data_IF_538405213704
#
_entry.id   IF_538405213704
#
_cell.length_a   1.000
_cell.length_b   1.000
_cell.length_c   1.000
_cell.angle_alpha   90.00
_cell.angle_beta   90.00
_cell.angle_gamma   90.00
#
_symmetry.space_group_name_H-M   'P 1'
#
loop_
_entity.id
_entity.type
_entity.pdbx_description
1 polymer ?
#
# COMPACT_ATOMS: atom_id res chain seq x y z
N UNK A 1 85.21 59.63 0.80
CA UNK A 1 84.72 58.78 1.83
C UNK A 1 83.42 59.54 2.41
N UNK A 2 82.72 59.18 1.59
CA UNK A 2 81.28 58.48 1.41
C UNK A 2 80.44 57.84 2.38
N UNK A 3 79.69 58.84 2.88
CA UNK A 3 78.20 59.11 3.17
C UNK A 3 77.85 58.09 2.29
N UNK A 4 77.42 57.76 1.69
CA UNK A 4 76.94 56.91 0.52
C UNK A 4 77.15 55.38 0.87
N UNK A 5 77.53 54.66 1.86
CA UNK A 5 77.45 53.15 2.31
C UNK A 5 76.99 52.97 3.39
N UNK A 6 76.61 54.01 4.15
CA UNK A 6 75.50 54.02 5.20
C UNK A 6 73.45 54.11 4.61
N UNK A 7 73.72 54.60 3.63
CA UNK A 7 72.31 54.42 2.96
C UNK A 7 72.17 53.30 2.38
N UNK A 8 72.69 52.34 2.06
CA UNK A 8 72.89 51.36 1.84
C UNK A 8 72.34 50.30 2.22
N UNK A 9 72.80 50.29 3.18
CA UNK A 9 72.36 49.32 4.35
C UNK A 9 71.23 49.06 5.41
N UNK A 10 70.53 49.98 5.09
CA UNK A 10 69.09 50.19 5.38
C UNK A 10 68.11 49.77 3.90
N UNK A 11 68.39 49.43 3.23
CA UNK A 11 67.73 49.27 1.95
C UNK A 11 68.03 47.67 1.77
N UNK A 12 68.54 46.56 2.49
CA UNK A 12 68.91 45.45 2.56
C UNK A 12 67.86 44.43 3.17
N UNK A 13 67.17 44.70 4.13
CA UNK A 13 66.46 44.43 4.95
C UNK A 13 64.70 44.21 4.82
N UNK A 14 64.04 44.36 4.07
CA UNK A 14 63.00 44.52 3.37
C UNK A 14 62.51 43.70 2.21
N UNK A 15 63.29 42.75 1.36
CA UNK A 15 62.91 41.74 0.62
C UNK A 15 62.57 40.19 1.10
N UNK A 16 61.43 39.98 1.39
CA UNK A 16 60.53 38.90 1.42
C UNK A 16 60.65 38.33 2.76
N UNK A 17 59.06 38.83 2.63
CA UNK A 17 57.76 37.51 3.19
C UNK A 17 56.74 38.70 2.91
N UNK A 18 56.42 38.57 1.70
CA UNK A 18 54.81 38.86 1.35
C UNK A 18 54.07 37.71 1.80
N UNK A 19 53.01 37.43 1.93
CA UNK A 19 52.10 36.45 2.76
C UNK A 19 52.55 35.38 1.71
N UNK A 20 52.67 33.49 2.55
CA UNK A 20 52.65 32.72 1.69
C UNK A 20 51.37 32.46 1.00
N UNK A 21 51.06 33.02 0.14
CA UNK A 21 49.10 33.10 -0.80
C UNK A 21 49.11 31.33 -0.65
N UNK A 22 50.15 30.99 -1.20
CA UNK A 22 50.10 28.85 -1.95
C UNK A 22 49.59 28.34 -0.55
N UNK A 23 50.32 28.91 1.03
CA UNK A 23 50.02 28.58 2.25
C UNK A 23 48.59 28.65 2.58
N UNK A 24 48.02 29.63 2.53
CA UNK A 24 46.80 30.32 2.58
C UNK A 24 46.14 29.83 2.22
N UNK A 25 45.96 29.23 0.49
CA UNK A 25 44.92 28.62 -0.11
C UNK A 25 44.77 27.53 -0.07
N UNK A 26 46.19 26.82 0.58
CA UNK A 26 45.86 25.16 1.43
C UNK A 26 45.14 25.28 2.61
N UNK A 27 45.54 26.17 3.79
CA UNK A 27 45.06 26.55 4.78
C UNK A 27 43.12 26.39 4.59
N UNK A 28 43.10 27.29 3.69
CA UNK A 28 41.64 27.27 2.91
C UNK A 28 40.90 26.05 2.59
N UNK A 29 41.94 25.25 1.49
CA UNK A 29 40.92 23.94 1.32
C UNK A 29 41.13 23.05 2.08
N UNK A 30 42.26 22.93 3.06
CA UNK A 30 42.09 22.25 4.78
C UNK A 30 40.73 22.48 5.28
N UNK A 31 40.17 23.53 5.55
CA UNK A 31 38.77 24.10 5.95
C UNK A 31 37.36 23.36 5.20
N UNK A 32 37.50 23.50 4.01
CA UNK A 32 36.95 23.25 3.21
C UNK A 32 37.05 21.27 3.07
N UNK A 33 37.70 20.74 3.60
CA UNK A 33 37.74 19.02 3.65
C UNK A 33 37.11 18.95 4.84
N UNK A 34 37.56 20.16 5.99
CA UNK A 34 37.31 19.99 7.24
C UNK A 34 35.04 20.34 7.10
N UNK A 35 34.47 20.42 6.22
CA UNK A 35 33.67 21.36 6.07
C UNK A 35 33.08 22.79 6.55
N UNK A 36 34.23 23.02 6.96
CA UNK A 36 34.13 24.62 7.54
C UNK A 36 33.90 25.66 5.95
N UNK A 37 32.91 25.48 5.13
CA UNK A 37 33.00 26.52 3.92
C UNK A 37 32.90 28.00 4.31
N UNK A 38 31.77 28.53 5.18
CA UNK A 38 31.94 29.89 5.60
C UNK A 38 33.56 30.68 6.18
N UNK A 39 34.34 29.71 6.74
CA UNK A 39 35.31 30.18 7.04
C UNK A 39 36.46 30.10 6.34
N UNK A 40 36.42 28.68 5.29
CA UNK A 40 36.96 28.62 4.08
C UNK A 40 36.44 30.45 2.75
N UNK A 41 35.59 30.62 2.76
CA UNK A 41 34.88 32.03 2.06
C UNK A 41 35.83 33.19 2.54
N UNK A 42 35.38 33.16 3.78
CA UNK A 42 36.06 34.65 4.47
C UNK A 42 37.36 34.38 4.65
N UNK A 43 38.19 33.28 4.87
CA UNK A 43 40.11 33.28 4.64
C UNK A 43 39.76 33.86 2.68
N UNK A 44 39.47 33.07 1.97
CA UNK A 44 39.54 32.96 0.52
C UNK A 44 39.67 34.54 -0.08
N UNK A 45 38.05 35.44 0.34
CA UNK A 45 37.91 36.19 -0.12
C UNK A 45 38.78 37.65 0.72
N UNK A 46 39.35 37.75 2.05
CA UNK A 46 40.09 38.53 2.69
C UNK A 46 41.63 38.35 1.95
N UNK A 47 42.02 37.18 1.74
CA UNK A 47 42.79 37.11 1.03
C UNK A 47 43.09 37.58 -0.22
N UNK A 48 42.17 36.97 -1.07
CA UNK A 48 41.44 37.88 -2.58
C UNK A 48 41.55 39.16 -2.94
N UNK A 49 41.05 39.94 -2.00
CA UNK A 49 40.75 41.29 -1.99
C UNK A 49 42.19 42.35 -1.58
N UNK A 50 43.25 41.75 -1.09
CA UNK A 50 44.42 42.05 -0.71
C UNK A 50 45.44 41.64 -2.13
N UNK A 51 44.99 40.59 -2.32
CA UNK A 51 45.99 40.10 -3.18
C UNK A 51 45.42 39.73 -4.82
N UNK A 52 44.54 39.83 -5.16
CA UNK A 52 43.30 40.00 -6.40
C UNK A 52 44.83 39.80 -7.95
N UNK A 53 46.03 40.64 -7.87
CA UNK A 53 46.93 40.19 -8.79
C UNK A 53 46.93 39.02 -9.05
N UNK A 54 47.41 38.41 -7.63
CA UNK A 54 47.63 36.88 -8.42
C UNK A 54 47.24 35.75 -8.86
N UNK A 55 47.46 35.32 -9.97
CA UNK A 55 46.75 34.53 -11.05
C UNK A 55 46.24 33.12 -10.40
N UNK A 56 47.35 32.46 -9.34
CA UNK A 56 46.94 31.51 -8.64
C UNK A 56 45.86 31.77 -7.75
N UNK A 57 45.81 32.47 -7.12
CA UNK A 57 44.90 33.06 -6.37
C UNK A 57 43.55 32.84 -7.34
N UNK A 58 43.36 33.88 -7.88
CA UNK A 58 42.32 34.13 -8.68
C UNK A 58 41.29 32.53 -9.37
N UNK A 59 42.60 31.86 -9.91
CA UNK A 59 42.11 30.24 -9.83
C UNK A 59 41.43 29.62 -9.13
N UNK A 60 42.04 29.91 -7.65
CA UNK A 60 41.74 29.30 -6.53
C UNK A 60 40.41 29.59 -6.43
N UNK A 61 39.77 30.75 -6.26
CA UNK A 61 39.43 31.72 -5.86
C UNK A 61 37.89 31.34 -6.51
N UNK A 62 37.90 31.55 -7.75
CA UNK A 62 37.16 30.99 -9.05
C UNK A 62 36.72 30.04 -8.67
N UNK A 63 37.29 28.64 -8.47
CA UNK A 63 37.16 27.20 -8.74
C UNK A 63 36.12 26.92 -7.26
N UNK A 64 36.93 27.61 -5.90
CA UNK A 64 36.02 27.77 -4.79
C UNK A 64 34.37 28.67 -4.85
N UNK A 65 34.45 29.42 -5.54
CA UNK A 65 32.86 30.10 -5.96
C UNK A 65 32.18 29.60 -6.83
N UNK A 66 33.07 28.43 -7.89
CA UNK A 66 32.10 27.41 -8.91
C UNK A 66 31.88 26.93 -7.94
N UNK A 67 32.55 26.03 -6.95
CA UNK A 67 31.82 24.69 -6.18
C UNK A 67 30.80 25.47 -4.98
N UNK A 68 30.69 26.53 -4.73
CA UNK A 68 29.72 27.03 -4.04
C UNK A 68 28.20 27.27 -4.48
N UNK A 69 28.36 27.30 -5.69
CA UNK A 69 27.48 27.70 -6.66
C UNK A 69 27.32 29.50 -6.54
N UNK A 70 28.01 30.15 -6.41
CA UNK A 70 27.79 31.06 -6.40
C UNK A 70 28.47 32.13 -7.93
N UNK A 71 27.36 31.52 -8.65
CA UNK A 71 27.56 31.90 -9.90
C UNK A 71 27.79 33.35 -10.70
N UNK A 72 26.78 34.25 -9.81
CA UNK A 72 26.26 35.10 -10.17
C UNK A 72 27.76 36.24 -9.97
N UNK A 73 28.15 36.26 -9.31
CA UNK A 73 29.18 36.74 -8.55
C UNK A 73 30.72 36.29 -9.35
N UNK A 74 30.66 35.09 -9.65
CA UNK A 74 31.99 34.68 -10.42
C UNK A 74 31.81 35.35 -11.62
N UNK A 75 30.56 35.52 -12.31
CA UNK A 75 30.75 36.12 -14.03
C UNK A 75 30.79 37.05 -13.93
N UNK A 76 30.63 38.13 -12.38
CA UNK A 76 30.61 39.63 -12.43
C UNK A 76 31.96 40.17 -11.78
N UNK A 77 32.65 38.87 -11.37
CA UNK A 77 34.15 39.04 -10.89
C UNK A 77 35.36 38.70 -11.64
N UNK A 78 35.08 37.96 -12.47
CA UNK A 78 35.78 36.96 -13.87
C UNK A 78 35.49 37.43 -14.73
N UNK A 79 34.15 37.40 -15.08
CA UNK A 79 34.10 37.68 -16.63
C UNK A 79 34.88 37.92 -17.84
N UNK A 80 35.74 38.82 -17.56
CA UNK A 80 36.21 39.45 -18.65
C UNK A 80 37.98 39.05 -17.92
N UNK A 81 38.09 37.71 -17.25
CA UNK A 81 39.67 37.44 -16.87
C UNK A 81 40.48 36.63 -18.38
N UNK A 82 41.62 37.14 -18.49
CA UNK A 82 42.47 36.88 -19.39
C UNK A 82 42.93 35.17 -19.03
N UNK A 83 42.61 34.58 -18.05
CA UNK A 83 43.15 33.14 -17.87
C UNK A 83 41.94 32.30 -18.31
N UNK A 84 42.56 31.55 -18.89
CA UNK A 84 41.88 30.33 -20.02
C UNK A 84 40.79 29.22 -18.76
N UNK A 85 41.27 29.06 -18.19
CA UNK A 85 41.26 28.12 -17.21
C UNK A 85 39.78 28.75 -16.41
N UNK A 86 39.29 30.29 -16.19
CA UNK A 86 38.96 30.72 -15.58
C UNK A 86 37.81 31.24 -16.66
N UNK A 87 38.19 31.56 -17.85
CA UNK A 87 36.97 31.55 -18.65
C UNK A 87 35.98 30.44 -18.39
N UNK A 88 36.67 29.27 -18.70
CA UNK A 88 36.03 27.74 -19.03
C UNK A 88 35.09 27.90 -17.49
N UNK A 89 35.56 28.25 -16.25
CA UNK A 89 34.66 28.32 -14.96
C UNK A 89 33.44 28.77 -14.88
N UNK A 90 33.69 30.05 -15.79
CA UNK A 90 32.99 31.14 -16.00
C UNK A 90 31.70 31.06 -16.83
N UNK A 91 31.85 30.66 -18.27
CA UNK A 91 31.04 29.16 -19.07
C UNK A 91 30.63 28.98 -18.86
N UNK A 92 30.89 27.38 -17.70
CA UNK A 92 30.35 26.61 -16.85
C UNK A 92 29.46 27.35 -15.53
N UNK A 93 29.73 28.31 -15.55
CA UNK A 93 28.55 28.97 -14.32
C UNK A 93 27.42 29.68 -15.46
N UNK A 94 27.74 30.13 -16.07
CA UNK A 94 26.62 30.31 -16.82
C UNK A 94 25.56 29.44 -17.92
N UNK A 95 26.00 28.24 -18.06
CA UNK A 95 25.41 27.25 -18.32
C UNK A 95 24.50 26.87 -17.49
N UNK A 96 25.47 26.62 -15.99
CA UNK A 96 24.65 26.02 -14.78
C UNK A 96 23.80 27.11 -14.13
N UNK A 97 23.50 28.08 -14.31
CA UNK A 97 22.65 29.11 -14.23
C UNK A 97 21.64 28.95 -15.08
N UNK A 98 21.62 29.44 -16.21
CA UNK A 98 20.34 28.60 -17.01
C UNK A 98 19.43 27.26 -16.65
N UNK A 99 20.76 25.96 -16.41
CA UNK A 99 20.03 24.26 -15.65
C UNK A 99 19.21 24.69 -14.74
N UNK A 100 20.02 25.72 -13.76
CA UNK A 100 19.30 25.51 -12.26
C UNK A 100 17.64 26.03 -12.60
N UNK A 101 17.20 26.77 -13.27
CA UNK A 101 15.92 27.24 -13.62
C UNK A 101 15.09 26.44 -13.72
N UNK A 102 14.05 25.87 -12.93
CA UNK A 102 13.13 24.79 -13.40
C UNK A 102 13.74 23.77 -13.18
N UNK A 103 14.72 23.27 -12.55
CA UNK A 103 15.21 21.78 -12.63
C UNK A 103 14.49 20.81 -12.01
N UNK A 104 15.07 19.85 -12.82
CA UNK A 104 14.13 18.45 -12.65
C UNK A 104 15.19 18.05 -11.27
N UNK A 105 14.63 16.43 -10.76
CA UNK A 105 16.06 16.11 -9.88
C UNK A 105 17.09 15.37 -10.44
N UNK A 106 16.45 15.08 -11.42
CA UNK A 106 18.34 14.77 -12.21
C UNK A 106 19.33 15.90 -12.47
N UNK A 107 18.78 16.70 -12.81
CA UNK A 107 19.41 17.94 -13.19
C UNK A 107 20.57 18.80 -11.89
N UNK A 108 19.24 18.59 -10.73
CA UNK A 108 19.84 19.11 -9.39
C UNK A 108 20.97 18.36 -8.96
N UNK A 109 20.90 16.56 -9.24
CA UNK A 109 21.76 15.76 -8.71
C UNK A 109 23.03 16.14 -9.49
N UNK A 110 23.45 16.63 -10.88
CA UNK A 110 24.33 16.60 -11.39
C UNK A 110 24.97 18.26 -11.21
N UNK A 111 24.15 19.17 -11.11
CA UNK A 111 24.58 20.16 -10.16
C UNK A 111 25.20 20.29 -9.02
N UNK A 112 24.35 19.16 -8.19
CA UNK A 112 25.21 19.13 -6.81
C UNK A 112 26.98 18.20 -6.82
N UNK A 113 27.18 17.65 -8.16
CA UNK A 113 28.01 16.88 -8.16
C UNK A 113 29.11 18.33 -8.94
N UNK A 114 28.96 19.07 -10.02
CA UNK A 114 29.77 20.12 -10.08
C UNK A 114 30.31 21.10 -9.23
N UNK A 115 28.64 21.34 -8.15
CA UNK A 115 28.91 22.21 -7.00
C UNK A 115 28.70 21.99 -5.63
N UNK A 116 29.17 21.00 -5.15
CA UNK A 116 28.83 20.51 -3.81
C UNK A 116 28.94 21.01 -2.90
N UNK A 117 28.96 22.43 -2.67
CA UNK A 117 28.97 23.05 -1.56
C UNK A 117 27.48 23.96 -1.95
N UNK A 118 27.16 23.94 -3.37
CA UNK A 118 26.21 25.40 -3.07
C UNK A 118 24.51 25.15 -2.76
N UNK A 119 24.74 26.14 -1.50
CA UNK A 119 23.21 26.25 -0.83
C UNK A 119 22.24 26.05 -2.00
N UNK A 120 21.89 26.71 -2.51
CA UNK A 120 20.78 27.01 -3.71
C UNK A 120 20.36 25.55 -4.17
N UNK A 121 21.38 24.92 -4.97
CA UNK A 121 20.96 23.70 -5.65
C UNK A 121 20.95 22.60 -4.39
N UNK A 122 21.60 22.67 -3.52
CA UNK A 122 21.23 21.71 -2.34
C UNK A 122 19.82 21.55 -1.73
N UNK A 123 19.48 22.89 -1.02
CA UNK A 123 18.40 23.26 -0.89
C UNK A 123 17.01 22.88 -1.65
N UNK A 124 17.19 23.43 -3.02
CA UNK A 124 16.15 22.95 -3.93
C UNK A 124 15.73 21.18 -4.55
N UNK A 125 17.18 20.49 -4.17
CA UNK A 125 17.16 18.87 -4.59
C UNK A 125 16.41 18.80 -3.18
N UNK A 126 16.96 18.57 -1.97
CA UNK A 126 16.24 18.69 -0.86
C UNK A 126 15.02 18.85 -0.79
N UNK A 127 14.35 19.73 -1.09
CA UNK A 127 12.86 19.96 -1.10
C UNK A 127 12.08 19.27 -2.55
N UNK A 128 13.15 19.20 -3.30
CA UNK A 128 12.51 18.31 -4.67
C UNK A 128 12.12 16.69 -3.81
N UNK A 129 12.92 15.90 -3.24
CA UNK A 129 13.39 14.90 -3.00
C UNK A 129 12.03 14.68 -2.01
N UNK A 130 11.78 15.65 -1.16
CA UNK A 130 10.70 15.70 -0.36
C UNK A 130 9.48 15.13 -1.08
N UNK A 131 9.18 16.38 -1.94
CA UNK A 131 8.01 16.37 -2.82
C UNK A 131 7.14 15.05 -3.36
N UNK A 132 8.06 14.39 -3.46
CA UNK A 132 8.43 12.71 -4.52
C UNK A 132 8.11 11.61 -2.96
N UNK A 133 8.08 12.39 -1.91
CA UNK A 133 8.38 11.25 -0.68
C UNK A 133 9.61 10.29 -0.60
N UNK A 134 10.60 10.95 -1.50
CA UNK A 134 12.20 10.41 -1.22
C UNK A 134 12.39 11.18 -0.05
N UNK A 135 12.26 10.44 1.16
CA UNK A 135 12.64 10.87 2.25
C UNK A 135 14.09 11.06 3.08
N UNK A 136 14.46 9.47 3.19
CA UNK A 136 15.84 9.18 3.56
C UNK A 136 17.21 9.73 2.66
N UNK A 137 16.76 10.15 1.25
CA UNK A 137 17.55 10.94 0.16
C UNK A 137 17.73 11.92 0.60
N UNK A 138 16.76 12.46 0.94
CA UNK A 138 16.48 14.38 1.26
C UNK A 138 16.85 14.16 2.35
N UNK A 139 16.72 13.38 3.75
CA UNK A 139 17.70 13.72 5.13
C UNK A 139 19.34 13.54 5.10
N UNK A 140 19.80 12.91 3.77
CA UNK A 140 21.06 13.03 3.69
C UNK A 140 21.49 13.79 3.30
N UNK A 141 20.90 14.90 2.07
CA UNK A 141 21.60 16.08 1.66
C UNK A 141 21.04 17.26 2.61
N UNK A 142 20.25 17.35 3.47
CA UNK A 142 19.88 18.15 4.48
C UNK A 142 20.79 17.78 5.40
N UNK A 143 21.50 16.59 6.13
CA UNK A 143 22.42 16.48 7.12
C UNK A 143 23.49 17.12 6.28
N UNK A 144 24.40 17.01 4.81
CA UNK A 144 25.47 17.38 5.05
C UNK A 144 25.58 18.98 4.88
N UNK A 145 24.18 19.01 3.95
CA UNK A 145 23.60 21.08 4.07
C UNK A 145 24.06 21.73 4.77
N UNK A 146 23.25 21.02 6.29
CA UNK A 146 23.53 21.21 7.59
C UNK A 146 24.91 21.63 8.42
N UNK A 147 25.71 20.63 8.00
CA UNK A 147 27.46 20.20 8.40
C UNK A 147 27.95 21.83 7.61
N UNK A 148 27.02 21.98 6.47
CA UNK A 148 28.23 23.13 6.12
C UNK A 148 27.77 24.71 6.44
N UNK A 149 26.53 24.52 6.45
CA UNK A 149 25.59 25.89 6.74
C UNK A 149 24.86 26.15 7.90
N UNK A 150 25.23 25.21 8.91
CA UNK A 150 24.47 24.73 10.16
C UNK A 150 24.16 25.99 10.62
N UNK A 151 24.63 27.48 10.45
CA UNK A 151 23.88 28.50 11.60
C UNK A 151 22.99 29.15 10.94
N UNK A 152 22.50 28.93 9.47
CA UNK A 152 21.53 29.19 8.47
C UNK A 152 19.78 28.78 8.84
N UNK A 153 19.31 29.69 8.68
CA UNK A 153 17.91 29.17 9.70
C UNK A 153 17.10 28.43 8.48
N UNK A 154 17.13 28.66 7.03
CA UNK A 154 16.64 27.95 6.22
C UNK A 154 17.15 26.74 6.14
N UNK A 155 18.39 26.01 6.53
CA UNK A 155 18.85 25.18 6.18
C UNK A 155 18.62 24.21 7.92
N UNK A 156 18.26 24.77 8.65
CA UNK A 156 18.01 24.50 10.25
C UNK A 156 16.27 24.05 9.95
N UNK A 157 15.44 24.59 9.71
CA UNK A 157 14.32 24.34 8.97
C UNK A 157 14.04 22.96 7.86
N UNK A 158 14.92 23.13 7.02
CA UNK A 158 15.43 22.09 6.20
C UNK A 158 15.29 20.35 6.73
N UNK A 159 16.42 20.61 7.37
CA UNK A 159 17.11 19.58 8.31
C UNK A 159 15.71 18.89 9.03
N UNK A 160 15.41 20.31 10.15
CA UNK A 160 14.22 19.32 10.63
C UNK A 160 13.39 19.12 9.99
N UNK A 161 12.32 19.10 8.60
CA UNK A 161 11.77 18.85 8.07
C UNK A 161 12.10 17.56 7.42
N UNK A 162 13.23 17.19 7.48
CA UNK A 162 13.64 16.07 6.36
C UNK A 162 14.02 15.16 7.46
N UNK A 163 14.48 15.24 8.62
CA UNK A 163 14.53 14.32 9.62
C UNK A 163 13.20 13.71 9.90
N UNK A 164 11.91 14.52 10.11
CA UNK A 164 11.30 14.42 11.06
C UNK A 164 10.24 13.49 9.64
N UNK A 165 10.31 13.73 7.97
CA UNK A 165 9.60 12.87 7.54
C UNK A 165 10.66 11.49 6.87
N UNK A 166 11.69 11.43 7.45
CA UNK A 166 12.01 10.24 7.80
C UNK A 166 12.12 9.17 8.73
N UNK A 167 11.79 9.86 9.43
CA UNK A 167 11.02 8.94 10.83
C UNK A 167 12.21 9.29 12.22
N UNK A 168 13.19 10.40 11.94
CA UNK A 168 14.25 10.71 12.92
C UNK A 168 13.34 11.48 13.78
N UNK A 169 12.13 11.62 14.31
CA UNK A 169 11.75 12.25 15.35
C UNK A 169 12.17 13.37 16.20
N UNK A 170 13.18 12.71 16.98
CA UNK A 170 14.16 13.06 18.20
C UNK A 170 15.15 13.93 17.42
N UNK A 171 15.28 13.62 16.34
CA UNK A 171 16.33 15.03 15.52
C UNK A 171 15.49 16.01 15.71
N UNK A 172 14.60 15.80 14.73
CA UNK A 172 13.98 17.03 13.94
C UNK A 172 13.16 18.00 15.48
N UNK A 173 12.47 17.10 16.15
CA UNK A 173 11.74 18.02 16.96
C UNK A 173 12.98 18.57 17.83
N UNK A 174 13.99 18.08 18.27
CA UNK A 174 15.32 19.09 18.72
C UNK A 174 15.49 20.43 18.16
N UNK A 175 15.46 19.81 17.02
CA UNK A 175 16.16 20.64 15.83
C UNK A 175 14.90 22.25 15.92
N UNK A 176 13.29 21.74 15.55
CA UNK A 176 12.75 22.59 16.22
C UNK A 176 12.58 23.11 17.10
N UNK A 177 12.98 23.03 18.30
CA UNK A 177 13.32 23.63 19.65
C UNK A 177 14.13 24.24 19.66
N UNK A 178 15.07 24.00 18.93
CA UNK A 178 16.53 25.09 18.95
C UNK A 178 15.83 26.50 18.02
N UNK A 179 15.32 26.44 17.18
CA UNK A 179 14.43 27.34 16.65
C UNK A 179 12.62 27.74 17.19
N UNK A 180 12.92 27.78 18.20
CA UNK A 180 12.13 28.27 18.94
C UNK A 180 10.64 28.03 18.95
N UNK A 181 10.54 26.75 17.55
CA UNK A 181 9.27 26.33 17.34
C UNK A 181 8.36 25.14 18.33
N UNK A 182 8.15 25.72 19.35
CA UNK A 182 7.84 24.96 20.30
C UNK A 182 6.62 23.94 20.23
N UNK A 183 5.29 25.18 19.52
CA UNK A 183 4.13 24.70 19.58
C UNK A 183 4.21 23.46 18.67
N UNK A 184 5.09 23.27 17.21
CA UNK A 184 5.05 22.20 16.28
C UNK A 184 5.95 20.98 17.05
N UNK A 185 6.97 21.10 17.98
CA UNK A 185 7.36 20.17 18.11
C UNK A 185 6.71 19.49 20.01
N UNK A 186 5.78 20.31 20.47
CA UNK A 186 5.22 20.01 21.13
C UNK A 186 4.05 18.86 20.99
N UNK A 187 3.37 19.67 19.25
CA UNK A 187 2.11 18.96 19.14
C UNK A 187 2.74 17.50 18.05
N UNK A 188 3.90 17.41 17.68
CA UNK A 188 4.06 16.20 16.76
C UNK A 188 5.12 15.17 18.32
N UNK A 189 5.24 15.81 19.22
CA UNK A 189 5.83 14.29 21.00
C UNK A 189 4.47 13.87 21.00
N UNK A 190 3.32 14.89 21.22
CA UNK A 190 2.00 14.48 22.14
C UNK A 190 1.41 13.21 20.70
N UNK A 191 1.22 13.31 19.39
CA UNK A 191 0.92 12.82 18.41
C UNK A 191 1.82 11.20 18.11
N UNK A 192 3.03 10.92 18.25
CA UNK A 192 4.15 9.99 18.82
C UNK A 192 3.59 9.36 19.74
N UNK A 193 3.29 10.15 21.09
CA UNK A 193 3.35 9.65 22.12
C UNK A 193 1.70 8.89 22.54
N UNK A 194 0.71 9.53 21.84
CA UNK A 194 -0.70 9.22 21.38
C UNK A 194 -0.37 8.04 20.26
N UNK A 195 0.60 7.65 19.41
CA UNK A 195 0.75 6.13 18.61
C UNK A 195 0.61 5.42 19.39
N UNK A 196 2.00 5.36 19.89
CA UNK A 196 2.78 4.50 20.71
C UNK A 196 1.88 4.04 22.07
N UNK A 197 0.83 4.98 22.62
CA UNK A 197 -0.14 4.45 23.42
C UNK A 197 -0.99 3.22 23.14
N UNK A 198 -1.32 3.59 21.83
CA UNK A 198 -2.16 2.89 20.83
C UNK A 198 -1.68 1.04 21.26
N UNK A 199 -0.59 1.06 21.48
CA UNK A 199 -0.38 -0.70 21.59
C UNK A 199 -0.71 -1.26 22.34
N UNK A 200 -1.16 -0.25 23.12
CA UNK A 200 -1.92 -0.96 24.62
C UNK A 200 -3.17 -0.91 24.86
N UNK A 201 -4.14 -0.28 24.18
CA UNK A 201 -5.56 0.00 23.74
C UNK A 201 -6.22 -1.17 23.54
N UNK A 202 -6.92 -1.69 24.42
CA UNK A 202 -7.99 -2.26 24.37
C UNK A 202 -8.87 -2.55 23.33
N UNK A 203 -9.09 -1.47 22.79
CA UNK A 203 -9.67 -1.36 20.44
C UNK A 203 -8.54 -0.72 20.06
N UNK A 204 -7.87 -1.25 19.51
CA UNK A 204 -6.26 -1.04 18.62
C UNK A 204 -6.40 -0.09 17.86
N UNK A 205 -8.02 -0.31 17.11
CA UNK A 205 -8.07 0.08 15.67
C UNK A 205 -8.83 1.74 16.05
N UNK A 206 -9.85 1.45 17.38
CA UNK A 206 -10.48 2.68 17.38
C UNK A 206 -9.80 3.75 17.61
N UNK A 207 -8.51 3.25 18.56
CA UNK A 207 -7.38 4.49 18.70
C UNK A 207 -6.97 4.93 17.50
N UNK A 208 -7.11 3.90 16.96
CA UNK A 208 -5.78 4.40 15.44
C UNK A 208 -6.60 5.39 14.72
N UNK A 209 -7.55 5.06 14.46
CA UNK A 209 -8.51 5.87 13.71
C UNK A 209 -9.00 7.46 14.43
N UNK A 210 -9.10 7.83 15.84
CA UNK A 210 -9.29 8.76 16.51
C UNK A 210 -7.94 9.32 16.11
N UNK A 211 -7.04 8.86 16.38
CA UNK A 211 -5.57 9.57 16.14
C UNK A 211 -5.27 9.79 14.68
N UNK A 212 -6.04 9.49 13.69
CA UNK A 212 -5.80 9.45 12.40
C UNK A 212 -6.60 11.01 12.21
N UNK A 213 -7.93 10.53 12.59
CA UNK A 213 -8.76 12.03 12.83
C UNK A 213 -7.93 13.29 12.93
N UNK A 214 -7.58 12.96 14.76
CA UNK A 214 -6.85 14.20 15.12
C UNK A 214 -5.50 14.95 14.39
N UNK A 215 -4.81 13.84 13.68
CA UNK A 215 -3.97 13.85 12.66
C UNK A 215 -3.97 15.07 11.46
N UNK A 216 -5.37 14.69 10.88
CA UNK A 216 -5.93 15.30 9.59
C UNK A 216 -6.48 17.07 10.23
N UNK A 217 -6.59 17.21 11.45
CA UNK A 217 -7.42 18.10 12.43
C UNK A 217 -5.84 19.26 12.10
N UNK A 218 -4.94 18.82 12.79
CA UNK A 218 -3.96 19.14 13.04
C UNK A 218 -3.30 19.85 11.63
N UNK A 219 -3.05 18.82 10.45
CA UNK A 219 -2.87 19.34 9.27
C UNK A 219 -3.23 20.65 8.85
N UNK A 220 -4.87 20.58 9.10
CA UNK A 220 -5.38 22.54 9.02
C UNK A 220 -4.65 23.48 9.67
N UNK A 221 -4.51 23.28 10.71
CA UNK A 221 -3.93 24.05 11.36
C UNK A 221 -2.73 24.73 11.11
N UNK A 222 -1.65 24.06 10.59
CA UNK A 222 -0.30 24.44 10.46
C UNK A 222 -0.05 24.27 8.72
N UNK A 223 0.33 25.70 8.58
CA UNK A 223 0.27 25.75 6.79
C UNK A 223 2.07 25.43 6.11
N UNK A 224 3.26 25.85 7.15
CA UNK A 224 4.04 26.33 6.55
C UNK A 224 4.82 24.93 6.16
N UNK A 225 4.90 23.99 6.34
CA UNK A 225 5.85 22.58 6.14
C UNK A 225 4.64 22.08 4.94
N UNK A 226 6.01 21.44 3.40
CA UNK A 226 5.18 20.80 2.22
C UNK A 226 6.47 19.70 1.76
N UNK A 227 6.16 18.79 2.07
CA UNK A 227 4.62 17.81 3.36
C UNK A 227 4.70 18.23 4.37
N UNK A 228 3.61 18.19 4.91
CA UNK A 228 3.16 18.42 6.27
C UNK A 228 4.06 17.79 7.41
N UNK A 229 4.44 18.36 8.04
CA UNK A 229 5.43 16.96 9.57
C UNK A 229 4.75 16.35 9.72
N UNK A 230 3.80 15.94 9.76
CA UNK A 230 2.87 14.62 10.23
C UNK A 230 2.97 13.88 9.09
N UNK A 231 3.03 13.81 8.17
CA UNK A 231 3.11 13.22 6.53
C UNK A 231 3.54 12.24 7.06
N UNK A 232 4.72 11.75 7.49
CA UNK A 232 5.25 10.68 8.12
C UNK A 232 4.78 10.30 9.07
N UNK A 233 3.98 10.08 10.31
CA UNK A 233 3.75 9.63 11.19
C UNK A 233 2.21 9.20 10.66
N UNK A 234 1.69 9.83 9.84
CA UNK A 234 0.40 9.63 9.78
C UNK A 234 0.13 8.10 8.74
N UNK A 235 1.09 8.30 7.71
CA UNK A 235 0.67 7.28 6.51
C UNK A 235 1.93 6.16 7.01
N UNK A 236 3.06 6.17 7.54
CA UNK A 236 3.76 4.89 7.68
C UNK A 236 3.83 3.90 9.32
N UNK A 237 2.83 4.91 10.35
CA UNK A 237 2.66 4.69 11.66
C UNK A 237 0.91 4.32 11.52
N UNK A 238 0.10 5.18 11.56
CA UNK A 238 -0.98 5.38 12.13
C UNK A 238 -1.99 4.80 11.03
N UNK A 239 -2.30 5.48 9.89
CA UNK A 239 -2.89 4.42 8.73
C UNK A 239 -2.29 3.12 8.19
N UNK A 240 -0.99 3.03 8.22
CA UNK A 240 -0.19 1.47 7.73
C UNK A 240 -0.91 0.79 8.70
N UNK A 241 -0.74 0.76 9.99
CA UNK A 241 -1.13 -0.14 11.48
C UNK A 241 -2.70 0.07 11.39
N UNK A 242 -3.35 1.01 10.90
CA UNK A 242 -5.27 1.01 11.12
C UNK A 242 -5.69 0.30 10.15
N UNK A 243 -4.94 -0.05 8.67
CA UNK A 243 -5.32 -0.78 7.33
C UNK A 243 -5.00 -2.06 7.88
N UNK A 244 -3.70 -2.12 8.51
CA UNK A 244 -3.38 -3.85 8.85
C UNK A 244 -4.31 -4.55 9.86
N UNK A 245 -4.33 -3.50 11.44
CA UNK A 245 -4.93 -4.12 12.49
C UNK A 245 -6.66 -4.47 11.53
N UNK A 246 -7.13 -3.42 10.96
CA UNK A 246 -8.55 -4.07 10.66
C UNK A 246 -8.71 -5.38 9.46
N UNK A 247 -7.37 -5.34 9.06
CA UNK A 247 -7.34 -6.58 7.69
C UNK A 247 -7.40 -8.04 8.53
N UNK A 248 -6.42 -7.96 10.03
CA UNK A 248 -6.07 -8.84 10.63
C UNK A 248 -7.33 -9.17 11.09
N UNK A 249 -8.33 -8.24 11.86
CA UNK A 249 -9.51 -8.75 12.10
C UNK A 249 -10.54 -8.84 11.17
N UNK A 250 -10.42 -9.10 10.16
CA UNK A 250 -10.76 -9.06 8.87
C UNK A 250 -12.25 -8.03 8.60
N UNK A 251 -11.95 -7.20 9.18
CA UNK A 251 -13.13 -5.75 9.71
C UNK A 251 -13.59 -5.54 7.93
N UNK A 252 -14.98 -4.80 7.89
CA UNK A 252 -15.53 -4.58 7.08
C UNK A 252 -15.31 -2.91 6.69
N UNK A 253 -14.81 -2.28 5.47
CA UNK A 253 -15.16 -0.73 5.33
C UNK A 253 -13.22 -0.28 5.62
N UNK A 254 -12.78 -0.93 5.06
CA UNK A 254 -10.71 -1.08 5.16
C UNK A 254 -10.88 -0.39 3.31
N UNK A 255 -10.98 -0.65 2.26
CA UNK A 255 -11.01 -0.03 1.03
C UNK A 255 -10.42 1.08 1.04
N UNK A 256 -11.13 2.07 1.24
CA UNK A 256 -11.04 3.55 0.95
C UNK A 256 -9.57 3.84 1.78
N UNK A 257 -9.47 3.54 3.14
CA UNK A 257 -8.29 3.99 3.79
C UNK A 257 -6.82 3.25 3.33
N UNK A 258 -7.07 1.86 2.76
CA UNK A 258 -6.22 1.09 1.97
C UNK A 258 -5.89 1.46 0.96
N UNK A 259 -7.01 2.21 -0.06
CA UNK A 259 -6.12 2.66 -1.20
C UNK A 259 -5.53 4.09 -1.18
N UNK A 260 -6.00 5.04 -0.20
CA UNK A 260 -5.05 5.89 -0.37
C UNK A 260 -4.00 5.81 0.66
N UNK A 261 -3.73 4.58 1.59
CA UNK A 261 -2.21 4.18 1.95
C UNK A 261 -1.38 3.47 0.76
N UNK A 262 -1.74 3.06 -0.35
CA UNK A 262 -1.35 2.62 -1.03
C UNK A 262 -0.93 3.53 -2.32
N UNK A 263 -1.66 4.74 -2.49
CA UNK A 263 -1.45 6.04 -3.44
C UNK A 263 -0.58 6.79 -2.95
N UNK A 264 -0.51 6.59 -1.29
CA UNK A 264 1.10 7.37 -1.21
C UNK A 264 2.27 7.21 -0.83
N UNK A 265 2.24 5.69 -0.35
CA UNK A 265 3.32 4.80 -0.01
C UNK A 265 3.91 4.14 -1.25
N UNK A 266 2.96 3.47 -2.17
CA UNK A 266 2.97 2.69 -3.03
C UNK A 266 4.15 1.43 -2.88
N UNK A 267 3.88 0.91 -2.03
CA UNK A 267 5.08 -0.07 -2.13
C UNK A 267 4.19 -1.95 -1.82
N UNK A 268 5.40 -2.46 -2.13
CA UNK A 268 4.78 -3.83 -1.92
C UNK A 268 3.58 -4.70 -0.57
N UNK A 269 3.98 -3.56 0.39
CA UNK A 269 3.25 -4.19 1.50
C UNK A 269 1.93 -3.10 1.35
N UNK A 270 1.72 -2.31 0.95
CA UNK A 270 0.39 -1.20 0.88
C UNK A 270 -0.51 -2.03 -0.53
N UNK A 271 0.03 -2.38 -1.51
CA UNK A 271 -0.41 -2.95 -2.46
C UNK A 271 -0.95 -4.21 -2.03
N UNK A 272 -0.48 -5.29 -1.00
CA UNK A 272 -1.16 -6.71 -0.61
C UNK A 272 -2.34 -5.88 0.72
N UNK A 273 -2.61 -5.24 0.98
CA UNK A 273 -3.28 -4.39 1.89
C UNK A 273 -4.39 -3.79 1.36
N UNK A 274 -4.18 -2.98 -0.24
CA UNK A 274 -5.33 -2.46 -0.85
C UNK A 274 -6.08 -3.84 -1.26
N UNK A 275 -5.37 -4.55 -1.85
CA UNK A 275 -6.34 -5.93 -2.38
C UNK A 275 -6.76 -6.86 -1.67
N UNK A 276 -6.20 -6.80 -0.22
CA UNK A 276 -6.98 -7.40 0.87
C UNK A 276 -8.21 -6.83 1.62
N UNK A 277 -8.15 -5.49 1.71
CA UNK A 277 -9.12 -5.11 1.78
C UNK A 277 -10.11 -5.03 0.71
N UNK A 278 -10.04 -4.71 -0.30
CA UNK A 278 -11.28 -4.98 -1.19
C UNK A 278 -11.72 -6.68 -1.20
N UNK A 279 -10.80 -7.45 -0.79
CA UNK A 279 -10.80 -8.84 -1.04
C UNK A 279 -12.09 -9.30 0.33
N UNK A 280 -12.53 -8.42 1.27
CA UNK A 280 -12.75 -8.82 3.03
C UNK A 280 -13.80 -8.09 2.32
N UNK A 281 -14.13 -6.55 1.85
CA UNK A 281 -15.29 -5.89 1.56
C UNK A 281 -15.74 -6.45 0.29
N UNK A 282 -15.55 -7.55 0.23
CA UNK A 282 -15.84 -8.40 -1.32
C UNK A 282 -16.20 -7.81 -2.33
N UNK A 283 -15.50 -6.72 -2.71
CA UNK A 283 -15.42 -5.88 -3.96
C UNK A 283 -15.44 -6.65 -5.46
N UNK A 284 -16.39 -5.85 -6.36
CA UNK A 284 -16.01 -7.04 -7.55
C UNK A 284 -14.81 -6.69 -8.22
N UNK A 285 -14.22 -5.61 -7.68
CA UNK A 285 -13.08 -4.69 -8.82
C UNK A 285 -11.60 -5.69 -7.92
N UNK A 286 -11.63 -5.92 -7.09
CA UNK A 286 -10.51 -7.14 -6.44
C UNK A 286 -9.76 -7.37 -7.11
N UNK A 287 -9.85 -8.35 -8.12
CA UNK A 287 -9.39 -8.85 -9.60
C UNK A 287 -8.67 -8.53 -10.26
N UNK A 288 -9.31 -7.13 -10.76
CA UNK A 288 -8.73 -6.32 -11.74
C UNK A 288 -7.82 -5.31 -11.11
N UNK A 289 -7.83 -4.85 -9.94
CA UNK A 289 -6.90 -4.20 -8.78
C UNK A 289 -5.33 -5.07 -8.71
N UNK A 290 -5.82 -6.36 -8.29
CA UNK A 290 -5.05 -7.11 -7.95
C UNK A 290 -3.66 -7.37 -9.48
N UNK A 291 -4.18 -7.21 -10.57
CA UNK A 291 -3.84 -7.39 -11.72
C UNK A 291 -2.91 -6.19 -11.95
N UNK A 292 -3.43 -4.91 -11.82
CA UNK A 292 -2.85 -3.63 -12.32
C UNK A 292 -1.90 -3.34 -10.75
N UNK A 293 -2.25 -3.39 -9.83
CA UNK A 293 -1.71 -2.40 -8.80
C UNK A 293 -0.71 -3.26 -7.63
N UNK A 294 -0.89 -4.85 -8.03
CA UNK A 294 -0.50 -6.04 -7.35
C UNK A 294 0.68 -6.16 -6.68
N UNK A 295 1.32 -6.50 -5.21
CA UNK A 295 2.31 -6.74 -4.52
C UNK A 295 3.70 -6.97 -5.98
N UNK A 296 4.71 -7.12 -5.65
CA UNK A 296 5.59 -7.30 -6.78
C UNK A 296 6.63 -8.94 -6.09
N UNK A 297 6.39 -9.03 -5.11
CA UNK A 297 7.13 -10.08 -3.73
C UNK A 297 6.01 -11.21 -4.17
N UNK A 298 6.92 -12.35 -4.85
CA UNK A 298 6.24 -13.79 -4.79
C UNK A 298 5.45 -13.72 -3.73
N UNK A 299 5.93 -13.94 -3.07
CA UNK A 299 5.20 -14.30 -1.09
C UNK A 299 4.21 -13.72 -0.85
N UNK A 300 3.85 -12.34 -1.07
CA UNK A 300 2.72 -11.72 -1.35
C UNK A 300 1.71 -11.78 -2.14
N UNK A 301 1.98 -12.28 -3.66
CA UNK A 301 1.24 -12.48 -4.94
C UNK A 301 0.40 -13.80 -4.60
N UNK A 302 1.38 -15.10 -4.13
CA UNK A 302 0.80 -16.25 -3.58
C UNK A 302 -0.15 -16.04 -2.47
N UNK A 303 0.07 -15.08 -1.83
CA UNK A 303 -1.23 -15.11 -0.63
C UNK A 303 -2.28 -14.29 -0.97
N UNK A 304 -2.30 -13.67 -1.77
CA UNK A 304 -3.65 -13.03 -2.12
C UNK A 304 -4.53 -14.29 -3.47
N UNK A 305 -3.41 -14.77 -4.10
CA UNK A 305 -4.31 -15.67 -5.00
C UNK A 305 -5.02 -16.24 -4.33
N UNK A 306 -4.44 -16.91 -3.12
CA UNK A 306 -5.40 -17.97 -2.48
C UNK A 306 -6.22 -17.61 -1.90
N UNK A 307 -6.11 -16.12 -1.45
CA UNK A 307 -7.21 -15.36 -1.02
C UNK A 307 -8.94 -15.21 -1.68
N UNK A 308 -7.77 -14.52 -2.80
CA UNK A 308 -9.04 -14.17 -4.15
C UNK A 308 -9.81 -15.75 -4.22
N UNK A 309 -8.87 -17.32 -4.34
CA UNK A 309 -9.43 -18.49 -5.01
C UNK A 309 -10.83 -18.29 -3.70
N UNK A 310 -10.08 -18.25 -2.10
CA UNK A 310 -11.35 -18.84 -1.25
C UNK A 310 -12.42 -17.69 -1.27
N UNK A 311 -12.24 -16.82 -1.23
CA UNK A 311 -13.21 -15.40 -1.98
C UNK A 311 -14.33 -16.09 -2.90
N UNK A 312 -13.91 -16.69 -4.10
CA UNK A 312 -14.28 -16.90 -5.34
C UNK A 312 -15.55 -18.45 -4.99
N UNK A 313 -14.52 -19.31 -3.91
CA UNK A 313 -15.08 -20.56 -3.59
C UNK A 313 -16.29 -20.34 -2.75
N UNK A 314 -16.15 -19.28 -1.97
CA UNK A 314 -17.02 -18.79 -1.01
C UNK A 314 -18.66 -18.54 -1.67
N UNK A 315 -18.44 -17.48 -2.92
CA UNK A 315 -19.16 -16.87 -3.75
C UNK A 315 -19.82 -17.81 -4.37
N UNK A 316 -19.32 -19.24 -4.85
CA UNK A 316 -19.48 -20.53 -5.82
C UNK A 316 -21.34 -21.28 -4.39
N UNK A 317 -20.59 -21.30 -3.48
CA UNK A 317 -20.84 -21.85 -2.27
C UNK A 317 -22.39 -21.39 -1.67
N UNK A 318 -22.61 -19.99 -1.81
CA UNK A 318 -23.54 -19.54 -1.26
C UNK A 318 -24.95 -19.18 -2.65
N UNK A 319 -24.09 -19.32 -3.95
CA UNK A 319 -25.13 -19.45 -4.78
C UNK A 319 -25.61 -20.48 -4.78
N UNK A 320 -24.66 -21.75 -4.44
CA UNK A 320 -24.86 -23.34 -4.70
C UNK A 320 -26.43 -23.56 -2.96
N UNK A 321 -26.02 -23.02 -2.15
CA UNK A 321 -27.00 -22.84 -1.12
C UNK A 321 -28.20 -22.33 -1.99
N UNK A 322 -28.24 -21.77 -1.86
CA UNK A 322 -29.62 -20.06 -2.31
C UNK A 322 -30.15 -20.89 -3.93
N UNK A 323 -29.25 -21.42 -4.22
CA UNK A 323 -30.02 -22.59 -5.38
C UNK A 323 -31.09 -24.13 -4.74
N UNK A 324 -30.34 -24.49 -3.84
CA UNK A 324 -30.23 -25.78 -3.20
C UNK A 324 -31.93 -25.25 -2.04
N UNK A 325 -31.40 -23.85 -1.86
CA UNK A 325 -33.46 -23.41 -0.86
C UNK A 325 -34.30 -23.36 -1.68
N UNK A 326 -34.11 -22.93 -3.15
CA UNK A 326 -35.01 -22.31 -4.05
C UNK A 326 -36.18 -24.23 -4.24
N UNK A 327 -35.53 -24.92 -4.32
CA UNK A 327 -35.83 -26.47 -4.63
C UNK A 327 -36.43 -26.89 -3.50
N UNK A 328 -36.79 -26.87 -1.93
CA UNK A 328 -37.18 -27.16 -1.00
C UNK A 328 -38.17 -25.72 -0.89
N UNK A 329 -39.82 -25.50 -0.81
CA UNK A 329 -40.66 -25.17 -0.31
C UNK A 329 -41.39 -24.19 -1.20
N UNK A 330 -41.82 -24.54 -2.41
CA UNK A 330 -42.98 -23.96 -3.27
C UNK A 330 -44.43 -24.43 -1.96
N UNK A 331 -44.65 -23.51 -1.02
CA UNK A 331 -45.27 -23.67 0.54
C UNK A 331 -46.80 -24.67 -0.18
N UNK A 332 -46.50 -25.82 0.71
CA UNK A 332 -47.56 -26.94 0.73
C UNK A 332 -47.44 -27.75 -0.05
N UNK A 333 -45.80 -28.12 -0.35
CA UNK A 333 -45.54 -29.53 -1.03
C UNK A 333 -43.92 -29.72 -0.47
N UNK A 334 -43.61 -30.25 0.60
CA UNK A 334 -42.43 -30.99 1.31
C UNK A 334 -41.41 -31.62 0.34
N UNK A 335 -42.21 -32.36 -0.42
CA UNK A 335 -41.63 -33.76 -1.60
C UNK A 335 -42.04 -33.92 -2.60
N UNK A 336 -43.11 -32.27 -3.12
CA UNK A 336 -43.06 -32.19 -4.62
C UNK A 336 -43.83 -33.45 -4.81
N UNK A 337 -44.67 -34.20 -4.21
CA UNK A 337 -45.81 -35.01 -4.35
C UNK A 337 -47.02 -34.64 -5.08
N UNK A 338 -47.42 -33.58 -4.18
CA UNK A 338 -48.54 -32.67 -5.47
C UNK A 338 -47.88 -32.33 -6.89
N UNK A 339 -47.16 -31.88 -6.68
CA UNK A 339 -46.34 -31.79 -8.43
C UNK A 339 -45.91 -33.13 -9.20
N UNK A 340 -46.00 -34.24 -8.73
CA UNK A 340 -45.82 -35.84 -9.01
C UNK A 340 -46.75 -35.98 -9.36
N UNK A 341 -48.31 -35.74 -8.94
CA UNK A 341 -49.84 -35.99 -9.23
C UNK A 341 -49.87 -34.54 -10.17
N UNK A 342 -49.35 -33.70 -10.04
CA UNK A 342 -50.12 -32.76 -11.10
C UNK A 342 -50.96 -31.83 -10.61
N UNK A 343 -51.16 -31.95 -9.57
CA UNK A 343 -52.29 -31.28 -8.66
C UNK A 343 -52.26 -30.34 -7.72
N UNK A 344 -52.81 -29.56 -7.41
CA UNK A 344 -52.21 -28.35 -6.20
C UNK A 344 -52.80 -28.49 -4.88
N UNK A 345 -51.98 -28.08 -3.71
CA UNK A 345 -52.16 -28.10 -2.58
C UNK A 345 -53.89 -28.31 -1.92
N UNK A 346 -54.73 -27.74 -2.87
CA UNK A 346 -56.01 -27.33 -2.48
C UNK A 346 -57.26 -29.21 -3.28
N UNK A 347 -56.27 -29.80 -3.94
CA UNK A 347 -56.77 -30.92 -4.81
C UNK A 347 -58.03 -31.56 -4.11
N UNK A 348 -58.99 -31.58 -4.64
CA UNK A 348 -60.31 -33.25 -4.02
C UNK A 348 -59.57 -34.33 -4.27
N UNK A 349 -59.89 -34.80 -3.01
CA UNK A 349 -59.57 -36.89 -2.91
C UNK A 349 -60.00 -37.53 -4.45
N UNK A 350 -60.76 -36.79 -5.08
CA UNK A 350 -61.45 -37.08 -6.79
C UNK A 350 -60.59 -36.79 -7.71
N UNK A 351 -59.73 -35.54 -7.98
CA UNK A 351 -58.90 -35.14 -8.43
C UNK A 351 -57.56 -35.63 -8.12
N UNK A 352 -57.20 -35.81 -6.87
CA UNK A 352 -55.91 -37.14 -7.05
C UNK A 352 -56.01 -38.15 -7.09
N UNK A 353 -57.17 -38.71 -7.08
CA UNK A 353 -56.91 -40.34 -7.47
C UNK A 353 -57.64 -40.28 -8.77
N UNK A 354 -57.86 -39.32 -9.59
CA UNK A 354 -58.34 -39.09 -11.24
C UNK A 354 -56.59 -38.73 -11.61
N UNK A 355 -56.20 -37.95 -11.44
CA UNK A 355 -54.16 -37.40 -11.53
C UNK A 355 -53.56 -38.73 -11.79
N UNK A 356 -53.73 -39.70 -10.57
CA UNK A 356 -53.12 -40.90 -9.99
C UNK A 356 -53.22 -42.12 -11.24
N UNK A 357 -54.59 -41.83 -11.58
CA UNK A 357 -55.31 -43.01 -12.40
C UNK A 357 -54.68 -42.61 -14.09
N UNK A 358 -54.62 -41.43 -14.49
CA UNK A 358 -54.35 -40.47 -15.91
C UNK A 358 -52.90 -40.96 -16.03
N UNK A 359 -51.74 -40.40 -14.66
CA UNK A 359 -49.94 -40.74 -15.08
C UNK A 359 -50.15 -41.93 -14.81
N UNK A 360 -50.38 -43.16 -13.76
CA UNK A 360 -50.12 -44.43 -13.97
C UNK A 360 -50.40 -45.03 -15.44
N UNK A 361 -51.92 -44.58 -15.47
CA UNK A 361 -51.99 -45.30 -17.61
C UNK A 361 -51.35 -44.77 -18.15
N UNK A 362 -50.59 -43.40 -18.16
CA UNK A 362 -49.53 -43.05 -19.34
C UNK A 362 -48.26 -43.65 -19.15
N UNK A 363 -48.44 -44.39 -17.92
CA UNK A 363 -46.71 -44.91 -17.56
C UNK A 363 -46.91 -46.32 -17.73
N UNK A 364 -48.23 -47.00 -17.75
CA UNK A 364 -48.23 -48.40 -17.55
C UNK A 364 -48.00 -48.98 -19.23
N UNK A 365 -47.79 -49.84 -19.14
CA UNK A 365 -46.48 -50.47 -20.34
C UNK A 365 -47.32 -51.30 -21.54
N UNK A 366 -48.54 -51.27 -21.80
CA UNK A 366 -50.04 -51.06 -22.73
C UNK A 366 -49.54 -51.35 -23.97
N UNK A 367 -48.39 -50.27 -24.68
CA UNK A 367 -48.32 -50.19 -26.01
C UNK A 367 -46.70 -50.39 -26.73
N UNK A 368 -45.90 -50.90 -25.43
CA UNK A 368 -44.01 -51.00 -26.47
C UNK A 368 -44.27 -52.48 -26.23
N UNK A 369 -44.28 -53.03 -27.63
CA UNK A 369 -43.32 -54.12 -27.93
C UNK A 369 -41.68 -54.14 -28.01
N UNK A 370 -41.16 -53.21 -27.47
CA UNK A 370 -39.68 -53.05 -27.63
C UNK A 370 -39.63 -51.81 -26.87
N UNK A 371 -39.55 -52.23 -25.66
CA UNK A 371 -38.28 -50.88 -24.90
C UNK A 371 -37.15 -51.20 -24.39
N UNK A 372 -35.93 -49.67 -24.82
CA UNK A 372 -35.02 -49.96 -24.22
C UNK A 372 -34.95 -49.60 -22.69
N UNK A 373 -34.32 -51.25 -22.41
CA UNK A 373 -34.00 -51.11 -20.72
C UNK A 373 -33.70 -49.62 -19.92
N UNK A 374 -33.12 -48.72 -20.22
CA UNK A 374 -33.15 -47.59 -19.77
C UNK A 374 -34.52 -47.04 -19.34
N UNK A 375 -35.10 -46.74 -20.70
CA UNK A 375 -36.18 -46.42 -20.68
C UNK A 375 -37.04 -47.35 -19.84
N UNK A 376 -37.35 -48.28 -19.39
CA UNK A 376 -38.17 -48.99 -19.18
C UNK A 376 -37.83 -49.05 -17.07
N UNK A 377 -36.09 -48.99 -16.88
CA UNK A 377 -36.03 -48.08 -15.57
C UNK A 377 -36.63 -46.90 -15.27
N UNK A 378 -36.19 -46.21 -16.34
CA UNK A 378 -37.09 -44.74 -15.77
C UNK A 378 -38.42 -44.76 -15.49
N UNK A 379 -39.23 -45.34 -16.42
CA UNK A 379 -40.84 -45.43 -15.96
C UNK A 379 -41.02 -46.30 -14.35
N UNK A 380 -40.67 -47.49 -14.41
CA UNK A 380 -40.61 -48.25 -13.22
C UNK A 380 -40.30 -47.13 -12.01
N UNK A 381 -38.97 -46.65 -12.01
CA UNK A 381 -38.94 -45.25 -11.11
C UNK A 381 -40.24 -44.35 -11.33
N UNK A 382 -40.71 -43.82 -12.34
CA UNK A 382 -41.92 -43.22 -12.27
C UNK A 382 -42.77 -43.45 -11.94
N UNK A 383 -43.33 -45.04 -11.51
CA UNK A 383 -43.80 -45.79 -11.53
C UNK A 383 -44.47 -45.68 -10.06
N UNK A 384 -43.24 -45.61 -9.31
CA UNK A 384 -42.84 -46.31 -7.91
C UNK A 384 -43.42 -44.48 -7.11
N UNK A 385 -43.04 -43.51 -8.02
CA UNK A 385 -42.71 -41.98 -7.13
C UNK A 385 -44.47 -41.80 -7.01
N UNK A 386 -45.04 -41.91 -8.32
CA UNK A 386 -46.72 -41.98 -8.30
C UNK A 386 -47.17 -43.19 -7.39
N UNK A 387 -47.27 -44.14 -7.32
CA UNK A 387 -47.68 -45.05 -6.06
C UNK A 387 -47.71 -44.15 -4.64
N UNK A 388 -46.15 -44.11 -4.04
CA UNK A 388 -45.94 -43.01 -3.13
C UNK A 388 -46.38 -41.94 -2.90
N UNK A 389 -46.51 -40.89 -3.89
CA UNK A 389 -47.17 -39.74 -3.92
C UNK A 389 -48.89 -40.09 -3.85
N UNK A 390 -49.70 -40.75 -4.11
CA UNK A 390 -50.51 -41.56 -3.90
C UNK A 390 -51.03 -41.80 -2.73
N UNK A 391 -50.43 -42.72 -2.13
CA UNK A 391 -50.42 -42.90 -0.82
C UNK A 391 -50.62 -41.77 0.16
N UNK A 392 -49.19 -40.90 0.23
CA UNK A 392 -49.56 -40.30 1.17
C UNK A 392 -50.47 -39.04 1.04
N UNK A 393 -50.87 -39.09 -0.47
CA UNK A 393 -52.18 -37.96 -0.70
C UNK A 393 -53.72 -38.45 -0.66
N UNK A 394 -53.72 -39.62 -1.00
CA UNK A 394 -55.22 -40.39 -0.84
C UNK A 394 -56.29 -39.94 0.35
N UNK A 395 -55.45 -39.81 1.64
CA UNK A 395 -56.35 -40.14 2.89
C UNK A 395 -56.05 -38.65 3.23
N UNK A 396 -57.06 -38.11 3.75
CA UNK A 396 -57.14 -36.82 4.45
C UNK A 396 -56.19 -36.68 5.56
N UNK A 397 -55.91 -37.57 6.25
CA UNK A 397 -55.01 -37.97 7.84
C UNK A 397 -53.62 -37.63 7.09
N UNK A 398 -53.57 -38.69 6.42
CA UNK A 398 -51.92 -38.77 5.45
C UNK A 398 -51.53 -37.35 4.99
N UNK A 399 -52.34 -37.04 4.29
CA UNK A 399 -52.30 -35.87 3.78
C UNK A 399 -51.56 -34.74 4.47
N UNK A 400 -52.65 -34.44 5.53
CA UNK A 400 -52.95 -33.57 6.78
C UNK A 400 -50.85 -33.84 7.34
N UNK A 401 -50.79 -34.89 7.62
CA UNK A 401 -49.27 -35.50 8.23
C UNK A 401 -48.48 -35.19 7.35
N UNK A 402 -48.37 -34.89 5.52
CA UNK A 402 -47.18 -34.27 4.91
C UNK A 402 -47.59 -33.16 4.83
N UNK A 403 -48.96 -32.37 4.82
CA UNK A 403 -48.55 -31.15 4.88
C UNK A 403 -47.97 -30.50 6.08
N UNK A 404 -47.88 -31.21 7.37
CA UNK A 404 -47.06 -30.91 8.47
C UNK A 404 -45.89 -31.06 8.57
N UNK A 405 -45.29 -31.42 7.24
CA UNK A 405 -43.80 -32.16 7.56
C UNK A 405 -43.64 -33.67 8.27
N UNK A 406 -44.72 -34.15 8.95
CA UNK A 406 -44.41 -35.33 9.66
C UNK A 406 -44.81 -36.58 8.73
N UNK A 407 -43.43 -37.20 8.14
CA UNK A 407 -43.46 -38.31 7.47
C UNK A 407 -44.34 -39.64 7.91
N UNK A 408 -44.95 -40.31 7.03
CA UNK A 408 -45.91 -41.44 6.96
C UNK A 408 -45.05 -42.34 6.72
N UNK A 409 -43.81 -42.31 6.14
CA UNK A 409 -43.14 -43.71 4.96
C UNK A 409 -41.70 -43.86 5.59
N UNK A 410 -41.33 -43.47 6.76
CA UNK A 410 -40.24 -43.99 7.49
C UNK A 410 -41.11 -45.24 7.92
N UNK A 411 -40.80 -46.58 7.78
CA UNK A 411 -41.17 -47.65 7.99
C UNK A 411 -40.88 -48.05 9.66
N UNK A 412 -41.96 -48.00 10.49
CA UNK A 412 -42.31 -48.58 11.75
C UNK A 412 -43.34 -49.77 11.52
N UNK A 413 -43.08 -51.09 11.57
CA UNK A 413 -43.38 -52.28 11.65
C UNK A 413 -44.18 -52.76 9.92
N UNK A 414 -43.01 -53.78 9.88
CA UNK A 414 -43.48 -55.16 9.22
C UNK A 414 -43.97 -55.09 7.53
N UNK A 415 -43.07 -55.56 7.03
CA UNK A 415 -43.09 -56.71 5.71
C UNK A 415 -42.29 -55.83 4.97
N UNK A 416 -41.67 -56.87 4.29
CA UNK A 416 -40.32 -57.17 3.46
C UNK A 416 -40.23 -56.02 1.85
N UNK A 417 -39.68 -54.90 2.13
CA UNK A 417 -38.80 -54.67 0.56
C UNK A 417 -38.10 -53.35 0.85
N UNK A 418 -36.50 -54.01 0.05
CA UNK A 418 -35.62 -53.17 0.42
C UNK A 418 -35.50 -52.31 -0.37
N UNK A 419 -35.84 -50.89 -0.62
CA UNK A 419 -35.54 -49.89 -1.45
C UNK A 419 -35.47 -48.64 -0.54
N UNK A 420 -34.44 -48.23 -0.23
CA UNK A 420 -33.54 -47.01 0.24
C UNK A 420 -33.92 -45.93 -0.44
N UNK A 421 -34.47 -44.61 0.53
CA UNK A 421 -35.31 -43.57 0.31
C UNK A 421 -33.99 -42.60 0.10
N UNK A 422 -33.27 -42.57 0.26
CA UNK A 422 -32.35 -41.57 -0.46
C UNK A 422 -31.94 -41.50 -2.25
N UNK A 423 -32.09 -43.02 -2.53
CA UNK A 423 -32.02 -42.97 -4.02
C UNK A 423 -33.38 -42.26 -4.78
N UNK A 424 -34.35 -41.50 -4.06
CA UNK A 424 -35.59 -41.49 -4.51
C UNK A 424 -35.60 -40.10 -4.55
N UNK A 425 -34.83 -39.43 -3.75
CA UNK A 425 -34.27 -37.99 -3.52
C UNK A 425 -33.70 -37.27 -4.96
N UNK A 426 -31.93 -38.21 -5.05
CA UNK A 426 -31.39 -38.17 -6.01
C UNK A 426 -32.16 -37.96 -7.65
N UNK A 427 -32.85 -39.12 -7.92
CA UNK A 427 -33.81 -39.09 -8.75
C UNK A 427 -34.50 -37.99 -9.31
N UNK A 428 -35.53 -37.48 -8.47
CA UNK A 428 -36.03 -36.38 -8.61
C UNK A 428 -35.37 -35.05 -8.85
N UNK A 429 -33.93 -35.22 -8.19
CA UNK A 429 -33.26 -34.17 -8.20
C UNK A 429 -32.90 -34.42 -9.64
N UNK A 430 -32.50 -35.27 -10.23
CA UNK A 430 -31.95 -35.30 -11.48
C UNK A 430 -32.63 -35.38 -12.56
N UNK A 431 -33.83 -35.87 -12.57
CA UNK A 431 -35.50 -35.77 -13.28
C UNK A 431 -36.02 -34.36 -13.36
N UNK A 432 -35.84 -33.85 -12.61
CA UNK A 432 -36.58 -32.55 -12.50
C UNK A 432 -35.72 -30.96 -12.12
N UNK A 433 -34.19 -31.37 -12.09
CA UNK A 433 -33.49 -30.53 -12.14
C UNK A 433 -31.77 -30.68 -13.00
N UNK A 434 -32.50 -31.05 -14.18
CA UNK A 434 -31.65 -31.24 -15.32
C UNK A 434 -31.05 -29.56 -15.83
N UNK A 435 -30.05 -29.01 -15.20
CA UNK A 435 -29.36 -27.95 -15.48
C UNK A 435 -28.08 -27.85 -14.46
N UNK A 436 -26.89 -28.37 -15.27
CA UNK A 436 -25.51 -28.33 -14.37
C UNK A 436 -25.12 -29.73 -13.28
N UNK A 437 -25.02 -30.58 -13.73
CA UNK A 437 -23.71 -31.03 -12.89
C UNK A 437 -22.24 -31.07 -13.13
N UNK A 438 -21.38 -31.06 -13.15
CA UNK A 438 -20.05 -30.96 -14.30
C UNK A 438 -18.93 -31.02 -13.02
N UNK A 439 -18.70 -31.65 -12.87
CA UNK A 439 -17.01 -32.02 -11.67
C UNK A 439 -16.62 -31.36 -10.46
N UNK A 440 -17.26 -32.32 -9.69
CA UNK A 440 -16.72 -32.71 -8.37
C UNK A 440 -15.63 -33.67 -8.39
N UNK A 441 -14.38 -33.86 -8.18
CA UNK A 441 -13.73 -34.87 -7.74
C UNK A 441 -13.36 -34.92 -6.63
N UNK A 442 -13.29 -36.31 -5.79
CA UNK A 442 -12.96 -36.59 -4.37
C UNK A 442 -11.74 -36.19 -3.97
N UNK A 443 -11.17 -35.98 -3.01
CA UNK A 443 -9.67 -36.47 -2.19
C UNK A 443 -9.70 -35.63 -1.36
N UNK A 444 -9.64 -36.43 0.02
CA UNK A 444 -8.84 -36.41 1.29
C UNK A 444 -8.73 -35.44 2.79
N UNK A 445 -8.95 -36.00 3.40
CA UNK A 445 -8.77 -35.82 4.93
C UNK A 445 -7.37 -36.24 5.14
N UNK A 446 -6.50 -35.21 5.86
CA UNK A 446 -5.97 -35.34 7.42
C UNK A 446 -5.41 -34.43 8.47
N UNK A 447 -5.79 -35.05 9.49
CA UNK A 447 -5.86 -34.08 10.48
C UNK A 447 -3.90 -33.62 11.10
N UNK A 448 -3.67 -32.82 11.33
CA UNK A 448 -2.27 -32.54 12.05
C UNK A 448 -2.42 -31.48 13.14
N UNK A 449 -2.28 -31.08 14.19
CA UNK A 449 -1.70 -30.40 14.96
C UNK A 449 -0.30 -29.76 14.93
N UNK A 450 0.29 -28.51 15.14
CA UNK A 450 1.73 -28.34 15.42
C UNK A 450 1.45 -26.80 15.24
N UNK A 451 1.90 -25.97 16.09
CA UNK A 451 2.16 -24.87 16.47
C UNK A 451 3.75 -24.51 16.39
N UNK A 452 4.35 -23.46 15.70
CA UNK A 452 5.52 -22.75 15.56
C UNK A 452 5.95 -21.52 15.16
N UNK A 453 5.39 -20.37 15.69
CA UNK A 453 6.46 -19.24 15.99
C UNK A 453 6.68 -18.85 14.25
N UNK A 454 6.60 -17.31 13.89
CA UNK A 454 8.09 -16.35 13.35
C UNK A 454 7.56 -15.11 13.60
N UNK A 455 8.86 -14.61 14.33
CA UNK A 455 8.87 -13.13 14.18
C UNK A 455 9.49 -12.47 12.77
N UNK A 456 8.74 -11.26 12.54
CA UNK A 456 9.54 -11.06 11.23
C UNK A 456 9.74 -9.75 11.73
N UNK A 457 10.90 -9.43 11.20
CA UNK A 457 12.16 -8.21 11.51
C UNK A 457 11.37 -6.38 11.37
N UNK A 458 11.00 -5.43 12.40
CA UNK A 458 11.16 -4.22 12.20
C UNK A 458 12.30 -3.57 11.88
N UNK A 459 12.41 -3.44 10.05
CA UNK A 459 13.50 -2.34 9.92
C UNK A 459 13.67 -1.13 10.24
N UNK A 460 14.66 -0.64 10.34
CA UNK A 460 14.98 1.10 11.03
C UNK A 460 14.59 2.24 9.75
#
# INVERSE_FOLDING_TARGET
MNLWVMLLQNVWCDRGHGPDIAGEVDNARRLVRAGKIGDARNALSTLYKTYAADPGLQISYARFLYSCGEYEYLIKEFGSSPIEIIKEIVDKSRKNMVRESGANEQVLEELVQESPYSRRVMMALAQKLLDKGKYARARRCAEELFAYYGNDVDVRHLYAHASILSGMYARGIAMLRSMERHKDAERLERLIAAYEDTAYSTNKLASLRALLSEISIAELETSEYRPSLYTHIKYNHVLYDCVWQGIEQRARGMTELARKLHKFLNTDNSAYLYVMALIIDEDSSAEEVYRKEGPQSIFLRQALERELENSKARKREEKEQKRGSYTGSEKGDPRGYYKILGVGPDASDAEIKSAFRKKSRENEYKHLKEVDPKEYERREKQQTLLNNAYDCLKNTKSRQKYDEGIDNTSPSAGSTSYYDASGIEDFLRTFFGSGFSGFSGNGFNTHGRSGSRTYYYRYV
#
